data_IF_550955618447
#
_entry.id   IF_550955618447
#
_cell.length_a   1.000
_cell.length_b   1.000
_cell.length_c   1.000
_cell.angle_alpha   90.00
_cell.angle_beta   90.00
_cell.angle_gamma   90.00
#
_symmetry.space_group_name_H-M   'P 1'
#
loop_
_entity.id
_entity.type
_entity.pdbx_description
1 polymer ?
#
# COMPACT_ATOMS: atom_id res chain seq x y z
N UNK A 1 -8.96 24.63 -9.87
CA UNK A 1 -8.65 23.46 -8.94
C UNK A 1 -7.66 23.86 -8.55
N UNK A 2 -7.02 24.56 -7.50
CA UNK A 2 -4.95 24.81 -6.89
C UNK A 2 -4.70 23.35 -7.36
N UNK A 3 -3.53 23.79 -7.83
CA UNK A 3 -2.58 22.43 -7.92
C UNK A 3 -1.80 22.15 -6.94
N UNK A 4 -1.86 20.97 -6.34
CA UNK A 4 -2.02 20.08 -5.31
C UNK A 4 -0.46 20.10 -4.76
N UNK A 5 0.49 20.55 -3.30
CA UNK A 5 1.76 20.37 -3.54
C UNK A 5 2.33 19.35 -2.77
N UNK A 6 2.74 18.26 -3.33
CA UNK A 6 3.56 17.34 -2.06
C UNK A 6 5.18 18.43 -1.39
N UNK A 7 4.20 18.90 0.27
CA UNK A 7 5.01 19.49 0.84
C UNK A 7 6.10 18.92 2.25
N UNK A 8 5.72 17.75 1.82
CA UNK A 8 6.63 16.81 2.69
C UNK A 8 6.57 15.85 2.14
N UNK A 9 7.88 14.62 2.32
CA UNK A 9 8.51 13.61 2.19
C UNK A 9 9.47 12.93 3.27
N UNK A 10 9.15 11.90 3.03
CA UNK A 10 9.53 10.75 4.01
C UNK A 10 9.03 9.40 3.06
N UNK A 11 10.69 8.68 3.99
CA UNK A 11 10.58 7.25 3.40
C UNK A 11 10.07 6.21 4.90
N UNK A 12 8.86 5.25 4.25
CA UNK A 12 8.29 4.39 4.53
C UNK A 12 8.33 2.87 3.95
N UNK A 13 8.86 2.16 5.64
CA UNK A 13 8.80 0.92 5.78
C UNK A 13 7.69 0.02 5.89
N UNK A 14 7.09 -0.48 5.32
CA UNK A 14 5.98 -1.42 6.51
C UNK A 14 5.99 -2.49 5.64
N UNK A 15 7.13 -2.93 4.75
CA UNK A 15 7.59 -4.28 5.11
C UNK A 15 8.86 -4.56 4.65
N UNK A 16 9.76 -5.04 5.36
CA UNK A 16 11.02 -5.36 5.54
C UNK A 16 11.75 -5.15 4.06
N UNK A 17 12.85 -4.40 4.04
CA UNK A 17 13.26 -4.06 3.08
C UNK A 17 12.69 -3.48 1.44
N UNK A 18 11.34 -3.21 1.74
CA UNK A 18 10.67 -2.41 0.50
C UNK A 18 10.46 -0.47 1.16
N UNK A 19 11.25 0.07 0.73
CA UNK A 19 10.98 1.34 0.69
C UNK A 19 10.27 2.09 -0.27
N UNK A 20 9.26 2.46 0.13
CA UNK A 20 8.28 3.32 -0.40
C UNK A 20 8.16 5.03 -0.02
N UNK A 21 8.02 5.76 -1.44
CA UNK A 21 8.01 7.33 -1.03
C UNK A 21 6.56 7.64 -0.78
N UNK A 22 6.67 7.87 0.57
CA UNK A 22 5.51 8.80 1.26
C UNK A 22 5.43 10.23 1.56
N UNK A 23 4.15 10.86 0.88
CA UNK A 23 4.31 12.28 1.00
C UNK A 23 3.23 12.85 1.77
N UNK A 24 3.17 13.98 1.89
CA UNK A 24 1.88 15.17 2.69
C UNK A 24 1.70 15.96 1.85
N UNK A 25 0.61 16.08 1.68
CA UNK A 25 0.26 17.28 0.88
C UNK A 25 -0.17 18.67 1.77
N UNK A 26 -0.35 19.53 0.85
CA UNK A 26 -0.51 20.83 1.36
C UNK A 26 -2.05 20.95 1.96
N UNK A 27 -2.99 20.27 1.79
CA UNK A 27 -4.34 20.03 2.22
C UNK A 27 -4.02 19.04 3.66
N UNK A 28 -3.04 18.73 3.64
CA UNK A 28 -2.57 17.27 4.80
C UNK A 28 -3.23 15.75 4.51
N UNK A 29 -3.26 15.72 3.13
CA UNK A 29 -3.60 14.74 2.81
C UNK A 29 -2.33 13.83 2.61
N UNK A 30 -2.10 12.33 3.38
CA UNK A 30 -1.16 11.20 3.28
C UNK A 30 -1.24 11.09 1.79
N UNK A 31 -0.29 10.54 1.16
CA UNK A 31 -0.03 9.99 -0.10
C UNK A 31 1.18 8.75 -0.20
N UNK A 32 0.98 8.17 -1.31
CA UNK A 32 2.83 7.14 -1.68
C UNK A 32 2.39 7.85 -3.13
N UNK A 33 3.96 7.57 -3.45
CA UNK A 33 4.27 7.67 -5.07
C UNK A 33 3.64 6.19 -5.58
N UNK A 34 3.00 6.18 -7.06
CA UNK A 34 3.11 5.14 -7.97
C UNK A 34 4.13 3.94 -7.53
N UNK A 35 5.04 4.08 -7.72
CA UNK A 35 6.11 3.74 -7.38
C UNK A 35 6.07 2.69 -6.56
N UNK A 36 6.38 3.47 -5.25
CA UNK A 36 6.10 3.23 -3.92
C UNK A 36 4.86 1.97 -3.34
N UNK A 37 3.89 2.57 -4.26
CA UNK A 37 2.47 1.83 -4.19
C UNK A 37 2.46 0.55 -4.70
N UNK A 38 3.16 0.29 -5.99
CA UNK A 38 3.58 -0.83 -6.93
C UNK A 38 3.92 -1.85 -5.88
N UNK A 39 5.41 -1.03 -5.54
CA UNK A 39 6.27 -1.84 -4.91
C UNK A 39 5.42 -3.09 -3.25
N UNK A 40 4.33 -1.79 -2.76
CA UNK A 40 3.78 -2.01 -1.63
C UNK A 40 3.14 -3.48 -2.13
N UNK A 41 2.33 -3.10 -3.02
CA UNK A 41 1.47 -4.37 -3.63
C UNK A 41 1.76 -5.56 -3.73
N UNK A 42 2.93 -5.66 -4.65
CA UNK A 42 3.86 -6.58 -5.30
C UNK A 42 3.50 -6.68 -6.18
N UNK A 43 3.64 -5.78 -7.21
CA UNK A 43 3.11 -5.50 -9.15
C UNK A 43 4.23 -4.69 -9.15
N UNK A 44 4.24 -4.70 -10.93
CA UNK A 44 5.01 -3.90 -11.21
C UNK A 44 4.62 -2.12 -11.47
N UNK A 45 5.69 -1.39 -11.64
CA UNK A 45 4.73 -0.21 -11.78
C UNK A 45 3.81 0.16 -13.31
N UNK A 46 4.64 -0.94 -14.16
CA UNK A 46 3.55 -0.74 -15.67
C UNK A 46 1.87 -1.36 -15.31
N UNK A 47 1.89 -2.49 -14.31
CA UNK A 47 0.71 -3.28 -14.08
C UNK A 47 -0.28 -2.06 -13.26
N UNK A 48 0.28 -1.64 -12.20
CA UNK A 48 -0.23 -0.49 -11.62
C UNK A 48 -0.64 0.87 -12.70
N UNK A 49 0.35 1.29 -13.51
CA UNK A 49 -0.26 2.47 -14.13
C UNK A 49 -1.65 2.13 -15.32
N UNK A 50 -1.52 0.53 -15.76
CA UNK A 50 -2.55 -0.12 -16.58
C UNK A 50 -3.70 -0.24 -15.92
N UNK A 51 -3.22 -1.06 -14.32
CA UNK A 51 -4.69 -0.21 -13.36
C UNK A 51 -5.56 0.72 -13.88
N UNK A 52 -4.82 1.76 -13.06
CA UNK A 52 -5.32 3.18 -13.38
C UNK A 52 -5.93 3.31 -14.61
N UNK A 53 -5.25 3.50 -15.64
CA UNK A 53 -5.86 3.43 -16.82
C UNK A 53 -7.25 2.72 -17.12
N UNK A 54 -7.62 1.28 -16.76
CA UNK A 54 -8.33 0.28 -17.04
C UNK A 54 -9.21 -0.03 -15.83
N UNK A 55 -9.17 1.01 -14.44
CA UNK A 55 -10.50 1.14 -13.93
C UNK A 55 -11.53 0.91 -13.99
N UNK A 56 -12.81 0.60 -13.48
CA UNK A 56 -12.75 -0.94 -13.13
C UNK A 56 -11.68 -2.56 -14.21
N UNK A 57 -10.93 -3.51 -13.56
CA UNK A 57 -10.73 -4.36 -14.52
C UNK A 57 -12.11 -5.23 -14.03
N UNK A 58 -12.18 -5.87 -15.55
CA UNK A 58 -13.17 -6.72 -15.27
C UNK A 58 -13.52 -7.90 -14.59
N UNK A 59 -12.07 -8.68 -14.06
CA UNK A 59 -11.84 -9.53 -13.21
C UNK A 59 -11.80 -9.11 -11.48
N UNK A 60 -11.56 -7.53 -11.58
CA UNK A 60 -11.70 -7.33 -10.11
C UNK A 60 -13.24 -6.93 -9.72
N UNK A 61 -13.98 -6.26 -10.58
CA UNK A 61 -15.14 -5.85 -10.64
C UNK A 61 -16.01 -6.13 -9.36
N UNK A 62 -16.31 -7.55 -9.68
CA UNK A 62 -16.97 -8.50 -8.08
C UNK A 62 -16.89 -7.81 -6.97
N UNK A 63 -15.33 -7.27 -6.67
CA UNK A 63 -14.95 -7.17 -5.17
C UNK A 63 -14.13 -5.99 -4.97
N UNK A 64 -14.64 -4.37 -5.95
CA UNK A 64 -14.41 -3.25 -5.99
C UNK A 64 -15.47 -3.04 -4.85
N UNK A 65 -14.95 -2.04 -3.84
CA UNK A 65 -16.00 -1.18 -2.56
C UNK A 65 -16.71 -0.52 -3.88
N UNK A 66 -17.98 -0.33 -2.93
CA UNK A 66 -18.90 0.78 -3.50
C UNK A 66 -18.17 2.52 -3.47
N UNK A 67 -18.51 2.46 -5.11
CA UNK A 67 -17.85 4.14 -5.13
C UNK A 67 -16.08 4.39 -5.17
N UNK A 68 -15.69 3.28 -4.99
CA UNK A 68 -14.34 3.17 -5.16
C UNK A 68 -13.41 3.50 -6.62
N UNK A 69 -12.87 4.37 -6.49
CA UNK A 69 -12.19 4.84 -7.57
C UNK A 69 -10.28 4.71 -7.33
N UNK A 70 -9.43 3.97 -8.85
CA UNK A 70 -8.40 4.08 -8.71
C UNK A 70 -7.60 5.39 -9.59
N UNK A 71 -7.96 6.58 -9.02
CA UNK A 71 -7.26 7.63 -9.83
C UNK A 71 -5.97 8.18 -9.24
N UNK A 72 -4.90 8.19 -10.03
CA UNK A 72 -3.76 8.78 -9.70
C UNK A 72 -3.64 10.62 -9.93
N UNK A 73 -3.24 11.00 -8.68
CA UNK A 73 -3.20 12.05 -8.63
C UNK A 73 -1.96 12.72 -9.03
N UNK A 74 -1.35 13.64 -10.13
CA UNK A 74 -0.70 14.91 -10.34
C UNK A 74 -0.81 15.34 -9.30
N UNK A 75 0.57 15.73 -8.59
CA UNK A 75 1.19 16.87 -7.35
C UNK A 75 2.80 17.14 -7.70
N UNK A 76 2.88 18.35 -7.98
CA UNK A 76 4.07 19.29 -8.18
C UNK A 76 4.75 18.52 -6.47
N UNK A 77 6.19 18.40 -6.57
CA UNK A 77 6.94 17.73 -5.45
C UNK A 77 7.65 19.06 -5.02
N UNK A 78 7.18 19.80 -4.12
CA UNK A 78 7.81 21.19 -3.37
C UNK A 78 8.61 20.27 -2.38
N UNK A 79 8.46 19.48 -1.37
CA UNK A 79 9.43 18.68 -0.36
C UNK A 79 10.89 18.73 -1.10
N UNK A 80 12.35 19.71 -0.52
CA UNK A 80 13.33 20.09 -1.14
C UNK A 80 14.20 18.59 -0.89
N UNK A 81 13.75 18.27 0.27
CA UNK A 81 14.30 16.43 0.58
C UNK A 81 14.03 15.52 -0.38
N UNK A 82 13.11 15.58 -1.16
CA UNK A 82 12.29 14.86 -1.74
C UNK A 82 13.61 14.57 -3.23
N UNK A 83 14.24 13.09 -3.93
CA UNK A 83 14.64 13.12 -4.85
C UNK A 83 14.11 13.73 -6.38
N UNK A 84 12.32 13.45 -5.69
CA UNK A 84 11.80 14.17 -7.00
C UNK A 84 11.32 15.86 -6.94
N UNK A 85 12.01 16.74 -6.33
CA UNK A 85 11.43 18.13 -6.23
C UNK A 85 11.62 18.42 -7.21
N UNK A 86 10.65 19.59 -7.08
CA UNK A 86 10.23 20.12 -8.55
C UNK A 86 9.82 19.11 -10.17
N UNK A 87 9.46 17.80 -9.82
CA UNK A 87 9.05 17.12 -10.84
C UNK A 87 7.28 16.40 -10.15
N UNK A 88 6.88 16.97 -11.23
CA UNK A 88 5.24 16.17 -10.89
C UNK A 88 5.08 14.60 -10.74
N UNK A 89 4.87 14.27 -9.99
CA UNK A 89 4.40 13.04 -9.67
C UNK A 89 2.90 12.26 -9.53
N UNK A 90 3.47 11.16 -9.64
CA UNK A 90 1.64 10.45 -9.86
C UNK A 90 1.38 10.22 -7.99
N UNK A 91 0.89 10.03 -7.45
CA UNK A 91 0.48 9.66 -6.29
C UNK A 91 -0.85 9.08 -5.71
N UNK A 92 -1.23 8.10 -4.81
CA UNK A 92 -2.37 7.42 -4.33
C UNK A 92 -2.62 8.12 -3.14
N UNK A 93 -3.59 7.99 -2.77
CA UNK A 93 -4.10 8.20 -1.57
C UNK A 93 -4.11 7.15 -0.30
N UNK A 94 -4.09 7.25 0.83
CA UNK A 94 -4.23 6.59 1.88
C UNK A 94 -5.80 5.45 1.17
N UNK A 95 -6.82 6.03 1.17
CA UNK A 95 -8.27 5.70 0.94
C UNK A 95 -8.03 4.67 -0.49
N UNK A 96 -7.31 5.01 -1.45
CA UNK A 96 -7.30 4.45 -2.52
C UNK A 96 -6.31 3.02 -2.37
N UNK A 97 -5.10 3.54 -1.84
CA UNK A 97 -4.06 2.24 -1.13
C UNK A 97 -4.91 1.09 -0.23
N UNK A 98 -6.09 1.42 -0.02
CA UNK A 98 -6.67 0.52 1.27
C UNK A 98 -8.24 0.29 0.18
N UNK A 99 -8.27 0.71 -1.21
CA UNK A 99 -9.19 -0.13 -1.76
C UNK A 99 -8.48 -0.82 -2.81
N UNK A 100 -7.11 -0.61 -3.30
CA UNK A 100 -6.27 -1.40 -3.78
C UNK A 100 -6.01 -3.08 -3.07
N UNK A 101 -5.62 -2.84 -1.81
CA UNK A 101 -5.78 -3.93 -1.17
C UNK A 101 -6.70 -4.78 -0.43
N UNK A 102 -7.76 -4.04 -0.22
CA UNK A 102 -9.22 -4.84 -0.65
C UNK A 102 -9.37 -5.78 -1.53
N UNK A 103 -9.46 -4.90 -2.70
CA UNK A 103 -10.10 -5.47 -3.72
C UNK A 103 -9.04 -6.80 -3.89
N UNK A 104 -7.94 -6.65 -3.74
CA UNK A 104 -7.09 -7.80 -4.33
C UNK A 104 -7.03 -8.60 -3.22
N UNK A 105 -7.35 -8.49 -1.89
CA UNK A 105 -7.80 -9.16 -0.81
C UNK A 105 -9.07 -10.18 -1.04
N UNK A 106 -9.78 -9.63 -1.31
CA UNK A 106 -11.34 -10.13 -1.83
C UNK A 106 -11.53 -11.02 -2.96
N UNK A 107 -10.85 -10.88 -3.68
CA UNK A 107 -10.50 -11.30 -4.84
C UNK A 107 -9.93 -12.28 -4.77
N UNK A 108 -8.62 -12.79 -3.71
CA UNK A 108 -7.94 -13.80 -3.45
C UNK A 108 -8.78 -15.00 -2.60
N UNK A 109 -9.96 -14.51 -1.86
CA UNK A 109 -10.19 -15.33 -1.22
C UNK A 109 -11.29 -16.13 -1.74
N UNK A 110 -11.63 -15.33 -3.11
CA UNK A 110 -13.10 -15.75 -3.49
C UNK A 110 -12.23 -16.58 -4.93
N UNK A 111 -10.78 -16.85 -5.15
CA UNK A 111 -10.28 -17.52 -6.23
C UNK A 111 -11.04 -17.13 -7.54
N UNK A 112 -11.30 -15.27 -7.70
CA UNK A 112 -11.55 -14.41 -8.92
C UNK A 112 -10.04 -13.84 -9.02
N UNK A 113 -8.82 -14.37 -8.79
CA UNK A 113 -7.23 -14.03 -9.20
C UNK A 113 -6.99 -14.56 -10.40
N UNK A 114 -6.11 -13.77 -11.73
CA UNK A 114 -5.72 -14.97 -12.43
C UNK A 114 -4.68 -15.26 -11.77
N UNK A 115 -3.75 -16.74 -12.31
CA UNK A 115 -2.98 -17.13 -11.61
C UNK A 115 -1.66 -16.18 -11.14
N UNK A 116 -1.26 -15.36 -12.49
CA UNK A 116 -0.65 -14.46 -12.71
C UNK A 116 -0.47 -13.48 -11.26
N UNK A 117 -1.75 -13.22 -10.86
CA UNK A 117 -2.45 -11.91 -9.61
C UNK A 117 -2.34 -12.61 -8.53
N UNK A 118 -2.02 -14.41 -8.16
CA UNK A 118 -2.59 -14.57 -7.00
C UNK A 118 -1.17 -13.89 -6.06
N UNK A 119 0.09 -13.70 -6.24
CA UNK A 119 1.05 -13.12 -5.22
C UNK A 119 0.22 -12.31 -4.76
N UNK A 120 -0.31 -11.02 -5.87
CA UNK A 120 -0.70 -9.89 -5.18
C UNK A 120 -1.89 -10.08 -4.44
N UNK A 121 -2.83 -11.46 -4.39
CA UNK A 121 -3.67 -11.20 -3.52
C UNK A 121 -3.12 -11.66 -1.91
N UNK A 122 -2.28 -13.14 -1.99
CA UNK A 122 -1.85 -13.25 -0.71
C UNK A 122 -1.02 -11.77 0.35
N UNK A 123 0.00 -10.91 -0.53
CA UNK A 123 0.91 -9.93 -0.24
C UNK A 123 -0.38 -8.65 0.34
N UNK A 124 -1.65 -8.69 -0.51
CA UNK A 124 -3.00 -7.88 0.22
C UNK A 124 -3.55 -8.68 1.54
N UNK A 125 -3.24 -9.65 1.30
CA UNK A 125 -4.06 -10.57 2.84
C UNK A 125 -2.63 -10.24 4.18
N UNK A 126 -1.84 -10.49 3.49
CA UNK A 126 -0.46 -10.07 4.49
C UNK A 126 -0.15 -8.80 4.68
N UNK A 127 -0.63 -7.78 4.08
CA UNK A 127 -0.94 -6.14 4.50
C UNK A 127 -2.10 -6.04 5.14
N UNK A 128 -3.14 -6.52 5.05
CA UNK A 128 -4.14 -6.30 5.82
C UNK A 128 -4.07 -7.02 7.33
N UNK A 129 -3.89 -7.48 7.59
CA UNK A 129 -3.73 -8.36 8.45
C UNK A 129 -2.55 -7.44 10.04
N UNK A 130 -1.27 -7.23 9.04
CA UNK A 130 -0.03 -6.44 9.69
C UNK A 130 -0.29 -5.05 10.07
N UNK A 131 -1.28 -4.39 8.81
CA UNK A 131 -1.31 -3.09 8.84
C UNK A 131 -2.74 -2.85 10.36
N UNK A 132 -3.32 -3.94 10.30
CA UNK A 132 -4.88 -3.64 11.32
C UNK A 132 -4.05 -4.13 12.59
N UNK A 133 -3.10 -5.09 12.48
CA UNK A 133 -2.52 -5.30 13.77
C UNK A 133 -1.56 -4.11 14.94
N UNK A 134 -0.63 -3.65 13.44
CA UNK A 134 0.15 -2.34 14.03
C UNK A 134 -0.67 -0.97 14.52
N UNK A 135 -2.11 -1.07 13.81
CA UNK A 135 -2.90 0.37 14.77
C UNK A 135 -3.07 -0.10 15.69
N UNK A 136 -3.64 -1.44 16.17
CA UNK A 136 -4.61 -1.64 17.20
C UNK A 136 -2.74 -1.72 18.53
N UNK A 137 -1.92 -2.51 17.91
CA UNK A 137 -1.06 -2.38 18.86
C UNK A 137 -0.05 -0.96 19.30
N UNK A 138 -0.35 -0.10 18.20
CA UNK A 138 0.16 1.27 18.23
C UNK A 138 -0.75 2.05 19.46
N UNK A 139 -2.33 2.14 18.89
CA UNK A 139 -3.35 2.41 19.76
C UNK A 139 -3.01 2.30 21.05
N UNK A 140 -3.32 0.56 21.34
CA UNK A 140 -2.88 0.73 23.06
C UNK A 140 -2.12 0.58 23.79
N UNK A 141 -0.88 0.83 23.12
CA UNK A 141 0.34 1.35 23.43
C UNK A 141 0.78 2.46 23.91
N UNK A 142 -0.10 3.50 22.99
CA UNK A 142 0.46 5.29 23.18
C UNK A 142 -1.35 5.29 24.28
N UNK A 143 -2.25 4.46 24.01
CA UNK A 143 -3.54 4.78 25.33
C UNK A 143 -2.11 4.68 26.83
N UNK A 144 -1.70 3.89 26.65
CA UNK A 144 -0.39 3.30 28.06
C UNK A 144 0.17 4.40 28.10
N UNK A 145 0.39 5.58 27.53
CA UNK A 145 1.55 6.65 27.84
C UNK A 145 2.87 5.81 26.88
N UNK A 146 3.11 4.79 26.49
CA UNK A 146 4.02 4.69 25.24
C UNK A 146 3.61 5.02 24.10
N UNK A 147 5.57 5.29 23.80
CA UNK A 147 5.84 6.02 22.41
C UNK A 147 6.72 4.76 21.74
N UNK A 148 5.50 4.23 20.52
CA UNK A 148 5.89 2.96 19.93
C UNK A 148 6.76 3.43 18.90
N UNK A 149 7.70 2.49 18.40
CA UNK A 149 7.96 2.28 17.12
C UNK A 149 6.86 2.04 15.64
N UNK A 150 6.19 2.96 15.06
CA UNK A 150 5.34 2.68 14.31
C UNK A 150 5.76 1.74 12.98
N UNK A 151 7.07 2.00 12.19
CA UNK A 151 7.45 1.14 11.62
C UNK A 151 8.11 -0.74 11.50
N UNK A 152 9.02 -0.34 12.81
CA UNK A 152 9.30 -1.39 12.89
C UNK A 152 8.49 -2.44 13.55
N UNK A 153 6.83 -2.00 14.37
CA UNK A 153 6.14 -2.74 14.11
C UNK A 153 4.96 -3.24 13.37
N UNK A 154 5.43 -2.38 12.17
CA UNK A 154 4.67 -3.32 10.86
C UNK A 154 5.60 -4.06 9.87
N UNK A 155 7.10 -3.77 10.44
CA UNK A 155 7.52 -4.72 9.48
C UNK A 155 7.60 -6.37 10.09
N UNK A 156 7.59 -5.66 11.88
CA UNK A 156 7.47 -7.05 12.35
C UNK A 156 5.73 -8.34 12.07
N UNK A 157 4.96 -7.26 12.40
CA UNK A 157 3.54 -7.82 12.12
C UNK A 157 3.37 -8.10 11.07
N UNK A 158 3.96 -7.63 9.93
CA UNK A 158 4.10 -8.57 8.17
C UNK A 158 4.73 -9.60 8.21
N UNK A 159 5.82 -10.02 8.81
CA UNK A 159 6.67 -11.14 8.85
C UNK A 159 6.02 -12.29 9.70
N UNK A 160 5.17 -11.85 10.43
CA UNK A 160 4.42 -12.81 11.70
C UNK A 160 3.27 -12.55 10.51
N UNK A 161 2.73 -12.13 9.67
CA UNK A 161 1.24 -12.34 9.07
C UNK A 161 1.61 -13.21 8.28
N UNK A 162 2.57 -13.04 7.14
CA UNK A 162 3.38 -14.14 6.09
C UNK A 162 3.93 -14.97 6.82
N UNK A 163 4.18 -15.61 8.24
CA UNK A 163 4.35 -16.94 8.53
C UNK A 163 3.19 -17.92 9.03
N UNK A 164 2.13 -16.91 9.50
CA UNK A 164 1.00 -18.12 9.68
C UNK A 164 0.14 -17.92 8.24
N UNK A 165 -0.14 -16.98 6.79
CA UNK A 165 -0.22 -17.72 5.53
C UNK A 165 0.67 -18.54 5.16
N UNK A 166 1.52 -19.15 5.25
CA UNK A 166 3.07 -20.03 5.14
C UNK A 166 2.47 -21.18 5.94
N UNK A 167 2.05 -21.41 7.15
CA UNK A 167 1.61 -22.35 7.66
C UNK A 167 -0.02 -22.85 7.47
N UNK A 168 -0.56 -22.17 7.43
CA UNK A 168 -1.69 -22.02 6.71
C UNK A 168 -1.56 -22.96 4.91
N UNK A 169 -0.46 -23.64 4.62
CA UNK A 169 -0.12 -23.96 3.64
C UNK A 169 -0.07 -23.14 2.15
N UNK A 170 0.02 -21.98 2.63
CA UNK A 170 0.04 -20.73 1.37
C UNK A 170 1.15 -20.31 1.01
N UNK A 171 1.89 -20.71 -0.16
CA UNK A 171 2.90 -20.01 -0.62
C UNK A 171 3.19 -18.68 -0.83
N UNK A 172 3.56 -17.72 -0.39
CA UNK A 172 3.95 -16.33 -0.33
C UNK A 172 5.26 -16.06 -0.89
N UNK A 173 5.52 -15.18 -1.99
CA UNK A 173 6.77 -14.85 -2.32
C UNK A 173 7.39 -13.34 -1.93
N UNK A 174 6.64 -13.39 -0.65
CA UNK A 174 7.01 -11.97 0.35
C UNK A 174 8.28 -12.31 1.07
N UNK A 175 8.89 -13.93 0.79
CA UNK A 175 9.69 -14.11 2.12
C UNK A 175 11.22 -14.72 1.25
N UNK A 176 11.46 -14.72 -0.09
CA UNK A 176 12.75 -15.22 -0.64
C UNK A 176 13.45 -14.18 -0.94
N UNK A 177 13.32 -13.54 -0.59
CA UNK A 177 13.96 -11.77 -1.28
C UNK A 177 14.35 -11.10 0.53
N UNK A 178 14.38 -11.86 0.95
CA UNK A 178 15.62 -11.78 2.77
C UNK A 178 17.05 -12.19 2.00
#
# INVERSE_FOLDING_TARGET
MTERKAVYYGQVELIPCIICDGYVLDDDTAVMSERGTADLLGMDQKTLKAVRGNWPLKTLKPFIDEGSTVRGNFVEVVARNSPHCHREIVVYTTQTIKSLIHTYASAFINDGLRKNQVHIGKRAIALSISLVQTALDIAIKQACGLSPDIQQTAQKNYIDAVKLIKEFGFTCTAGDDI
#
